data_IF_625899350943
#
_entry.id   IF_625899350943
#
_cell.length_a   1.000
_cell.length_b   1.000
_cell.length_c   1.000
_cell.angle_alpha   90.00
_cell.angle_beta   90.00
_cell.angle_gamma   90.00
#
_symmetry.space_group_name_H-M   'P 1'
#
loop_
_entity.id
_entity.type
_entity.pdbx_description
1 polymer ?
#
# COMPACT_ATOMS: atom_id res chain seq x y z
N UNK A 1 -24.01 -13.54 44.94
CA UNK A 1 -23.34 -13.04 43.88
C UNK A 1 -24.24 -12.48 43.04
N UNK A 2 -24.47 -10.93 42.86
CA UNK A 2 -25.28 -10.38 42.03
C UNK A 2 -24.38 -10.31 40.69
N UNK A 3 -24.57 -10.84 39.33
CA UNK A 3 -23.97 -10.73 38.32
C UNK A 3 -24.11 -9.83 37.55
N UNK A 4 -22.68 -8.78 37.33
CA UNK A 4 -22.98 -7.24 36.27
C UNK A 4 -23.94 -7.89 35.20
N UNK A 5 -24.78 -7.21 35.51
CA UNK A 5 -26.12 -7.12 33.67
C UNK A 5 -24.94 -6.47 32.72
N UNK A 6 -24.68 -6.82 31.53
CA UNK A 6 -23.82 -5.78 30.68
C UNK A 6 -24.88 -4.70 30.15
N UNK A 7 -24.51 -3.17 30.39
CA UNK A 7 -24.90 -2.42 29.99
C UNK A 7 -25.19 -2.56 28.57
N UNK A 8 -26.20 -2.28 28.26
CA UNK A 8 -26.50 -2.25 26.93
C UNK A 8 -26.70 -0.77 26.54
N UNK A 9 -25.81 -0.81 25.78
CA UNK A 9 -25.30 0.65 25.05
C UNK A 9 -25.86 1.24 24.17
N UNK A 10 -26.75 2.15 24.27
CA UNK A 10 -27.22 2.73 22.79
C UNK A 10 -26.68 2.42 21.59
N UNK A 11 -27.60 2.45 20.50
CA UNK A 11 -27.64 1.81 18.78
C UNK A 11 -26.27 3.01 18.41
N UNK A 12 -26.61 4.11 18.95
CA UNK A 12 -26.22 5.63 18.59
C UNK A 12 -24.71 5.38 19.23
N UNK A 13 -24.42 5.12 20.22
CA UNK A 13 -22.99 5.23 21.25
C UNK A 13 -21.91 3.77 20.63
N UNK A 14 -23.00 2.94 20.09
CA UNK A 14 -22.46 1.62 19.51
C UNK A 14 -21.76 1.91 18.24
N UNK A 15 -22.55 2.95 17.32
CA UNK A 15 -22.21 3.33 15.88
C UNK A 15 -20.77 4.25 16.31
N UNK A 16 -21.07 5.13 17.08
CA UNK A 16 -20.14 6.08 16.95
C UNK A 16 -18.64 5.22 17.39
N UNK A 17 -18.85 4.84 18.38
CA UNK A 17 -17.54 3.79 19.14
C UNK A 17 -16.96 3.08 17.44
N UNK A 18 -17.94 2.21 16.92
CA UNK A 18 -17.32 1.91 15.67
C UNK A 18 -16.95 2.89 14.47
N UNK A 19 -17.14 3.90 14.51
CA UNK A 19 -16.71 4.76 13.50
C UNK A 19 -14.98 5.13 14.06
N UNK A 20 -15.37 5.32 15.06
CA UNK A 20 -13.74 5.99 15.81
C UNK A 20 -12.71 4.71 16.29
N UNK A 21 -13.36 4.01 16.18
CA UNK A 21 -12.46 2.14 15.91
C UNK A 21 -11.72 2.59 14.11
N UNK A 22 -12.67 2.42 13.42
CA UNK A 22 -12.47 2.42 11.73
C UNK A 22 -11.66 3.40 11.66
N UNK A 23 -11.75 4.58 11.97
CA UNK A 23 -10.79 5.68 11.40
C UNK A 23 -9.94 5.52 12.09
N UNK A 24 -9.57 5.03 13.34
CA UNK A 24 -8.00 5.27 13.88
C UNK A 24 -7.33 3.82 13.44
N UNK A 25 -8.33 2.37 12.99
CA UNK A 25 -7.23 1.61 12.51
C UNK A 25 -6.86 2.12 10.78
N UNK A 26 -7.91 2.73 10.41
CA UNK A 26 -7.38 3.21 9.22
C UNK A 26 -6.12 4.36 9.12
N UNK A 27 -6.22 5.03 10.24
CA UNK A 27 -5.03 5.92 9.79
C UNK A 27 -3.35 4.87 10.15
N UNK A 28 -3.71 4.37 11.64
CA UNK A 28 -2.67 2.88 11.63
C UNK A 28 -2.18 2.70 10.37
N UNK A 29 -3.26 1.82 9.58
CA UNK A 29 -3.08 1.34 8.00
C UNK A 29 -2.21 2.13 7.11
N UNK A 30 -2.71 3.25 7.04
CA UNK A 30 -2.22 3.59 5.70
C UNK A 30 -1.49 4.51 6.43
N UNK A 31 -0.48 4.59 7.85
CA UNK A 31 1.09 5.06 8.12
C UNK A 31 1.37 3.91 7.58
N UNK A 32 1.44 2.65 8.38
CA UNK A 32 2.28 1.64 7.73
C UNK A 32 2.73 1.04 6.39
N UNK A 33 1.33 1.20 5.38
CA UNK A 33 1.56 0.91 3.91
C UNK A 33 2.27 2.33 3.43
N UNK A 34 2.28 3.59 3.74
CA UNK A 34 3.06 4.74 3.66
C UNK A 34 4.64 4.18 3.95
N UNK A 35 4.90 3.19 5.16
CA UNK A 35 6.24 3.33 5.55
C UNK A 35 6.40 2.19 4.99
N UNK A 36 5.69 0.89 4.88
CA UNK A 36 5.94 -0.47 3.93
C UNK A 36 6.95 -0.11 1.97
N UNK A 37 6.02 0.92 1.89
CA UNK A 37 6.34 1.93 0.26
C UNK A 37 7.15 2.73 0.41
N UNK A 38 7.84 3.08 0.87
CA UNK A 38 8.83 4.43 1.49
C UNK A 38 10.21 3.35 1.29
N UNK A 39 9.93 2.15 2.15
CA UNK A 39 11.08 1.02 1.96
C UNK A 39 11.45 0.40 0.56
N UNK A 40 9.91 -0.16 0.26
CA UNK A 40 10.43 -0.29 -1.15
C UNK A 40 10.88 -0.03 -2.16
N UNK A 41 10.40 1.63 -1.98
CA UNK A 41 11.15 2.38 -2.94
C UNK A 41 12.70 2.52 -3.10
N UNK A 42 13.36 2.79 -1.72
CA UNK A 42 14.21 3.08 -1.17
C UNK A 42 15.11 1.86 -1.55
N UNK A 43 14.80 0.55 -1.35
CA UNK A 43 15.57 -1.10 -1.73
C UNK A 43 15.39 -1.12 -3.03
N UNK A 44 14.70 -0.39 -4.01
CA UNK A 44 14.56 -0.46 -5.53
C UNK A 44 15.30 0.46 -6.22
N UNK A 45 15.91 1.75 -5.74
CA UNK A 45 16.32 2.42 -5.76
C UNK A 45 18.07 2.39 -5.63
N UNK A 46 18.18 1.83 -4.32
CA UNK A 46 19.50 1.09 -3.90
C UNK A 46 20.17 0.27 -5.02
N UNK A 47 19.36 -1.09 -5.27
CA UNK A 47 19.60 -1.73 -6.25
C UNK A 47 19.88 -1.43 -7.81
N UNK A 48 19.15 -0.16 -8.21
CA UNK A 48 19.44 0.63 -9.70
C UNK A 48 20.43 1.09 -9.52
N UNK A 49 21.35 1.98 -8.42
CA UNK A 49 22.57 2.33 -8.42
C UNK A 49 23.62 1.35 -8.37
N UNK A 50 23.27 0.26 -7.19
CA UNK A 50 24.33 -0.73 -6.83
C UNK A 50 24.90 -1.70 -8.08
N UNK A 51 23.73 -1.83 -8.64
CA UNK A 51 23.76 -3.28 -9.95
C UNK A 51 23.87 -2.88 -10.99
N UNK A 52 23.42 -1.85 -11.42
CA UNK A 52 22.68 -1.07 -12.49
C UNK A 52 24.03 0.44 -12.83
N UNK A 53 24.24 0.88 -11.98
CA UNK A 53 25.05 1.92 -11.67
C UNK A 53 24.31 3.61 -11.61
N UNK A 54 22.72 3.38 -11.58
CA UNK A 54 22.36 4.34 -12.04
C UNK A 54 22.27 5.49 -11.18
N UNK A 55 23.14 6.82 -11.93
CA UNK A 55 23.30 7.98 -11.17
C UNK A 55 22.47 9.00 -10.85
N UNK A 56 21.91 10.04 -10.16
CA UNK A 56 20.91 10.49 -9.01
C UNK A 56 19.66 10.83 -10.21
N UNK A 57 20.30 11.44 -11.13
CA UNK A 57 18.92 11.78 -12.23
C UNK A 57 18.25 10.73 -12.90
N UNK A 58 18.57 9.49 -13.12
CA UNK A 58 18.63 8.00 -13.29
C UNK A 58 17.04 7.89 -12.56
N UNK A 59 17.91 7.58 -11.13
CA UNK A 59 16.95 7.23 -10.08
C UNK A 59 16.31 8.21 -9.98
N UNK A 60 16.67 9.75 -9.58
CA UNK A 60 15.44 10.76 -9.05
C UNK A 60 14.08 10.11 -10.60
N UNK A 61 13.87 10.08 -11.46
CA UNK A 61 13.12 9.70 -12.96
C UNK A 61 12.68 8.62 -12.45
N UNK A 62 13.19 7.39 -11.96
CA UNK A 62 12.91 5.98 -12.04
C UNK A 62 12.02 6.43 -10.98
N UNK A 63 12.27 7.08 -9.45
CA UNK A 63 11.08 7.39 -8.32
C UNK A 63 10.05 8.10 -8.84
N UNK A 64 10.34 8.91 -9.86
CA UNK A 64 8.96 9.91 -10.30
C UNK A 64 8.21 8.98 -10.66
N UNK A 65 8.56 7.81 -11.82
CA UNK A 65 7.55 7.23 -12.66
C UNK A 65 6.86 6.32 -11.94
N UNK A 66 7.57 5.53 -10.69
CA UNK A 66 7.03 5.24 -9.52
C UNK A 66 5.72 5.34 -8.29
N UNK A 67 6.38 6.56 -7.98
CA UNK A 67 5.12 7.45 -8.10
C UNK A 67 3.83 7.73 -8.92
N UNK A 68 4.04 7.77 -10.20
CA UNK A 68 3.11 8.63 -10.81
C UNK A 68 1.79 7.30 -10.98
N UNK A 69 2.64 5.86 -11.20
CA UNK A 69 1.99 4.50 -11.56
C UNK A 69 1.25 3.87 -10.32
N UNK A 70 1.74 4.64 -9.15
CA UNK A 70 0.74 4.46 -8.00
C UNK A 70 -0.20 5.17 -8.00
N UNK A 71 -0.11 6.68 -8.09
CA UNK A 71 -1.10 7.63 -7.94
C UNK A 71 -2.25 7.28 -9.00
N UNK A 72 -2.20 6.87 -9.99
CA UNK A 72 -2.99 6.45 -11.02
C UNK A 72 -3.38 4.55 -11.10
N UNK A 73 -3.38 3.89 -10.21
CA UNK A 73 -3.40 2.40 -10.09
C UNK A 73 -5.02 1.98 -10.13
N UNK A 74 -5.54 3.14 -9.05
CA UNK A 74 -6.73 2.86 -8.39
C UNK A 74 -7.91 3.23 -9.82
N UNK A 75 -7.48 3.95 -10.83
CA UNK A 75 -7.77 4.65 -11.95
C UNK A 75 -8.27 3.52 -12.82
N UNK A 76 -7.33 2.82 -12.68
CA UNK A 76 -8.00 1.88 -14.83
C UNK A 76 -7.75 0.50 -13.92
N UNK A 77 -9.43 -0.22 -14.44
CA UNK A 77 -9.58 -1.69 -14.02
C UNK A 77 -8.60 -2.76 -14.58
N UNK A 78 -7.47 -2.28 -15.67
CA UNK A 78 -6.97 -3.02 -16.55
C UNK A 78 -5.34 -3.02 -16.49
N UNK A 79 -5.00 -1.90 -15.16
CA UNK A 79 -3.80 -1.37 -15.13
C UNK A 79 -2.91 -2.94 -14.40
N UNK A 80 -3.31 -3.16 -13.59
CA UNK A 80 -2.80 -4.51 -12.84
C UNK A 80 -2.32 -5.58 -13.39
N UNK A 81 -3.49 -5.89 -14.70
CA UNK A 81 -3.32 -7.02 -16.06
C UNK A 81 -2.15 -6.40 -16.48
N UNK A 82 -2.00 -4.91 -17.02
CA UNK A 82 -0.68 -4.70 -17.51
C UNK A 82 0.23 -4.86 -17.33
N UNK A 83 0.52 -4.61 -15.64
CA UNK A 83 1.56 -4.77 -14.97
C UNK A 83 2.28 -6.64 -14.55
N UNK A 84 1.07 -6.60 -14.78
CA UNK A 84 1.17 -8.86 -14.64
C UNK A 84 1.89 -9.43 -16.08
N UNK A 85 1.23 -8.56 -17.14
CA UNK A 85 1.77 -9.29 -18.45
C UNK A 85 2.80 -9.04 -18.64
N UNK A 86 3.53 -7.84 -18.14
CA UNK A 86 5.28 -7.46 -18.61
C UNK A 86 6.06 -8.36 -17.43
N UNK A 87 5.58 -7.94 -16.18
CA UNK A 87 6.66 -8.58 -14.85
C UNK A 87 6.10 -10.36 -14.81
N UNK A 88 5.04 -10.82 -14.70
CA UNK A 88 5.29 -12.63 -14.98
C UNK A 88 5.07 -12.94 -16.22
N UNK A 89 4.44 -12.23 -17.27
CA UNK A 89 4.38 -13.32 -18.63
C UNK A 89 5.31 -12.81 -19.49
N UNK A 90 6.22 -11.51 -19.44
CA UNK A 90 7.13 -11.45 -20.33
C UNK A 90 8.59 -11.54 -19.21
N UNK A 91 8.76 -10.97 -18.27
CA UNK A 91 10.21 -11.42 -17.76
C UNK A 91 10.17 -12.56 -17.00
N UNK A 92 9.22 -12.96 -16.53
CA UNK A 92 9.67 -14.28 -16.16
C UNK A 92 9.51 -14.21 -14.43
N UNK A 93 9.62 -13.45 -13.44
CA UNK A 93 9.54 -13.14 -12.59
C UNK A 93 8.38 -14.01 -11.92
N UNK A 94 8.30 -14.56 -10.53
CA UNK A 94 7.85 -15.22 -9.62
C UNK A 94 6.94 -14.59 -8.78
N UNK A 95 5.77 -13.89 -9.33
CA UNK A 95 5.10 -12.76 -8.55
C UNK A 95 3.95 -13.86 -8.61
N UNK A 96 2.47 -13.88 -7.61
CA UNK A 96 0.77 -14.45 -7.97
C UNK A 96 0.54 -13.10 -8.84
N UNK A 97 -0.34 -13.68 -9.28
CA UNK A 97 -1.40 -12.74 -10.68
C UNK A 97 -2.29 -12.39 -9.59
N UNK A 98 -2.96 -11.05 -9.84
CA UNK A 98 -3.85 -10.91 -9.10
C UNK A 98 -5.15 -10.92 -9.83
#
# INVERSE_FOLDING_TARGET
MKARIPVKLKKEAVAEINRIADREYQKVKDKEIKDVTRRIFKTMIFALYQDFGFGRDRCAKALKSMTEIIEHSDTDEVFWEHIDRVVIDKLKLEFDKR
#
